data_IF_101897396090
#
_entry.id   IF_101897396090
#
_cell.length_a   1.000
_cell.length_b   1.000
_cell.length_c   1.000
_cell.angle_alpha   90.00
_cell.angle_beta   90.00
_cell.angle_gamma   90.00
#
_symmetry.space_group_name_H-M   'P 1'
#
loop_
_entity.id
_entity.type
_entity.pdbx_description
1 polymer ?
2 polymer ?
3 non-polymer ?
4 non-polymer ?
5 water ?
#
# COMPACT_ATOMS: atom_id res chain seq x y z
N UNK A 14 -39.40 3.40 -2.58
CA UNK A 14 -38.28 3.47 -1.59
C UNK A 14 -38.67 2.65 -0.35
N UNK A 15 -38.50 1.33 -0.46
CA UNK A 15 -38.71 0.45 0.66
C UNK A 15 -37.41 -0.28 1.01
N UNK A 16 -36.50 -0.51 0.05
CA UNK A 16 -35.28 -1.24 0.34
C UNK A 16 -34.36 -0.46 1.30
N UNK A 17 -33.59 -1.17 2.13
CA UNK A 17 -32.57 -0.57 2.95
C UNK A 17 -31.34 -0.34 2.08
N UNK A 18 -30.71 0.85 2.17
CA UNK A 18 -29.58 1.11 1.31
C UNK A 18 -28.44 0.13 1.57
N UNK A 19 -27.82 -0.39 0.49
CA UNK A 19 -26.79 -1.43 0.61
C UNK A 19 -25.42 -0.92 1.00
N UNK A 20 -25.30 -0.33 2.18
CA UNK A 20 -24.02 0.15 2.69
C UNK A 20 -23.15 -1.00 3.18
N UNK A 21 -23.73 -2.13 3.62
CA UNK A 21 -22.86 -3.17 4.20
C UNK A 21 -21.81 -3.67 3.18
N UNK A 22 -22.23 -3.81 1.93
CA UNK A 22 -21.31 -4.29 0.91
C UNK A 22 -20.15 -3.32 0.74
N UNK A 23 -20.31 -2.02 1.07
CA UNK A 23 -19.24 -1.04 0.97
C UNK A 23 -18.37 -1.07 2.22
N UNK A 24 -18.98 -0.88 3.38
CA UNK A 24 -18.24 -0.76 4.64
C UNK A 24 -17.61 -2.10 5.04
N UNK A 25 -18.28 -3.24 4.72
CA UNK A 25 -17.79 -4.54 5.15
C UNK A 25 -17.08 -5.32 4.04
N UNK A 26 -16.66 -4.69 2.93
CA UNK A 26 -16.04 -5.46 1.86
C UNK A 26 -14.77 -6.15 2.35
N UNK A 27 -14.52 -7.35 1.85
CA UNK A 27 -13.35 -8.08 2.30
C UNK A 27 -12.07 -7.34 1.91
N UNK A 28 -11.99 -6.91 0.66
CA UNK A 28 -10.84 -6.16 0.13
C UNK A 28 -11.30 -4.75 -0.26
N UNK A 29 -10.45 -3.73 0.03
CA UNK A 29 -10.69 -2.35 -0.37
C UNK A 29 -9.86 -2.02 -1.59
N UNK A 30 -10.25 -0.98 -2.33
CA UNK A 30 -9.44 -0.44 -3.41
C UNK A 30 -8.15 0.23 -2.91
N UNK A 31 -7.10 0.17 -3.75
CA UNK A 31 -6.02 1.12 -3.64
C UNK A 31 -6.57 2.53 -3.95
N UNK A 32 -6.03 3.51 -3.22
CA UNK A 32 -6.51 4.89 -3.28
C UNK A 32 -6.40 5.44 -4.71
N UNK A 33 -5.32 5.19 -5.44
CA UNK A 33 -5.17 5.72 -6.82
C UNK A 33 -6.32 5.20 -7.70
N UNK A 34 -6.80 3.95 -7.46
CA UNK A 34 -7.93 3.34 -8.18
C UNK A 34 -9.19 3.25 -7.28
N UNK A 35 -9.46 4.36 -6.58
CA UNK A 35 -10.55 4.42 -5.59
C UNK A 35 -11.87 3.94 -6.22
N UNK A 36 -12.66 3.16 -5.43
CA UNK A 36 -13.94 2.62 -5.84
C UNK A 36 -15.04 3.66 -5.59
N UNK A 37 -16.01 3.69 -6.51
CA UNK A 37 -17.25 4.47 -6.35
C UNK A 37 -18.43 3.55 -6.55
N UNK A 38 -19.39 3.64 -5.59
CA UNK A 38 -20.63 2.91 -5.66
C UNK A 38 -21.77 3.94 -5.60
N UNK A 39 -22.66 3.85 -6.57
CA UNK A 39 -23.88 4.65 -6.52
C UNK A 39 -24.90 3.98 -5.60
N UNK A 40 -25.48 4.78 -4.70
CA UNK A 40 -26.55 4.34 -3.83
C UNK A 40 -27.83 5.02 -4.31
N UNK A 41 -28.88 4.27 -4.59
CA UNK A 41 -30.15 4.87 -4.96
C UNK A 41 -31.34 3.98 -4.59
N UNK A 42 -32.54 4.60 -4.62
CA UNK A 42 -33.82 3.93 -4.47
C UNK A 42 -33.87 3.16 -3.16
N UNK A 43 -33.53 3.82 -2.04
CA UNK A 43 -33.41 3.11 -0.78
C UNK A 43 -33.47 4.07 0.41
N UNK A 44 -33.63 3.47 1.61
CA UNK A 44 -33.76 4.16 2.87
C UNK A 44 -32.47 3.96 3.64
N UNK A 45 -31.81 5.05 4.04
CA UNK A 45 -30.56 4.95 4.77
C UNK A 45 -30.74 5.53 6.18
N UNK A 46 -30.28 4.77 7.19
CA UNK A 46 -30.24 5.22 8.57
C UNK A 46 -28.85 5.72 8.85
N UNK A 47 -28.63 7.03 8.61
CA UNK A 47 -27.31 7.61 8.78
C UNK A 47 -26.94 7.67 10.28
N UNK A 48 -27.94 7.96 11.14
CA UNK A 48 -27.75 8.03 12.59
C UNK A 48 -27.12 6.77 13.17
N UNK A 49 -27.54 5.59 12.68
CA UNK A 49 -27.01 4.33 13.13
C UNK A 49 -25.51 4.24 12.82
N UNK A 50 -25.09 4.66 11.60
CA UNK A 50 -23.68 4.75 11.26
C UNK A 50 -23.02 5.78 12.17
N UNK A 51 -23.59 6.99 12.26
CA UNK A 51 -22.96 8.08 12.99
C UNK A 51 -22.74 7.71 14.47
N UNK A 52 -23.69 7.00 15.10
CA UNK A 52 -23.64 6.56 16.50
C UNK A 52 -23.01 5.16 16.76
N UNK A 53 -22.56 4.60 15.64
CA UNK A 53 -21.45 3.66 15.59
C UNK A 53 -20.18 4.28 16.17
N UNK A 54 -19.91 3.74 17.32
CA UNK A 54 -18.56 3.65 17.87
C UNK A 54 -17.55 2.87 17.02
N UNK A 55 -17.86 2.46 15.76
CA UNK A 55 -16.93 1.75 14.88
C UNK A 55 -15.95 2.66 14.16
N UNK A 56 -16.18 4.00 14.17
CA UNK A 56 -15.37 4.89 13.37
C UNK A 56 -14.58 5.87 14.25
N UNK A 57 -13.30 6.08 13.88
CA UNK A 57 -12.46 7.07 14.52
C UNK A 57 -12.56 8.46 13.84
N UNK A 58 -12.98 8.51 12.57
CA UNK A 58 -13.29 9.74 11.85
C UNK A 58 -14.73 9.60 11.35
N UNK A 59 -15.52 10.64 11.61
CA UNK A 59 -16.85 10.79 11.01
C UNK A 59 -17.10 12.29 10.97
N UNK A 60 -16.71 12.90 9.85
CA UNK A 60 -16.62 14.33 9.70
C UNK A 60 -17.49 14.78 8.52
N UNK A 61 -18.50 15.59 8.81
CA UNK A 61 -19.41 16.04 7.77
C UNK A 61 -19.19 17.52 7.45
N UNK A 62 -19.49 17.87 6.19
CA UNK A 62 -19.33 19.20 5.66
C UNK A 62 -20.58 19.57 4.84
N UNK A 63 -21.12 20.76 5.09
CA UNK A 63 -22.33 21.22 4.43
C UNK A 63 -23.60 20.48 4.81
N UNK A 64 -23.54 19.53 5.72
CA UNK A 64 -24.68 18.78 6.23
C UNK A 64 -24.39 18.47 7.70
N UNK A 65 -25.45 18.32 8.49
CA UNK A 65 -25.35 17.86 9.86
C UNK A 65 -25.59 16.34 9.88
N UNK A 66 -24.75 15.54 10.57
CA UNK A 66 -25.01 14.10 10.66
C UNK A 66 -26.26 13.79 11.47
N UNK A 67 -26.48 14.56 12.56
CA UNK A 67 -27.64 14.42 13.43
C UNK A 67 -28.94 14.78 12.69
N UNK A 68 -28.88 15.45 11.53
CA UNK A 68 -30.05 15.73 10.70
C UNK A 68 -30.14 14.94 9.39
N UNK A 69 -29.17 14.07 9.04
CA UNK A 69 -29.16 13.46 7.71
C UNK A 69 -30.37 12.54 7.48
N UNK A 70 -30.87 11.93 8.55
CA UNK A 70 -32.09 11.15 8.50
C UNK A 70 -33.31 11.95 8.00
N UNK A 71 -33.30 13.30 8.05
CA UNK A 71 -34.42 14.12 7.62
C UNK A 71 -34.42 14.38 6.12
N UNK A 72 -33.33 14.11 5.42
CA UNK A 72 -33.13 14.65 4.08
C UNK A 72 -33.32 13.54 3.02
N UNK A 73 -33.73 13.97 1.81
CA UNK A 73 -33.74 13.15 0.60
C UNK A 73 -32.77 13.75 -0.44
N UNK A 74 -32.02 12.87 -1.15
CA UNK A 74 -31.13 13.24 -2.24
C UNK A 74 -31.48 12.46 -3.50
N UNK A 75 -30.99 12.95 -4.64
CA UNK A 75 -31.18 12.29 -5.93
C UNK A 75 -30.37 11.01 -6.01
N UNK A 76 -29.07 11.14 -5.75
CA UNK A 76 -28.16 10.01 -5.58
C UNK A 76 -27.17 10.30 -4.44
N UNK A 77 -26.68 9.20 -3.85
CA UNK A 77 -25.59 9.26 -2.93
C UNK A 77 -24.47 8.44 -3.56
N UNK A 78 -23.25 8.95 -3.45
CA UNK A 78 -22.10 8.16 -3.86
C UNK A 78 -21.27 7.78 -2.64
N UNK A 79 -20.81 6.53 -2.65
CA UNK A 79 -19.94 6.02 -1.59
C UNK A 79 -18.61 5.63 -2.20
N UNK A 80 -17.58 6.43 -1.94
CA UNK A 80 -16.24 6.21 -2.45
C UNK A 80 -15.43 5.50 -1.37
N UNK A 81 -14.59 4.52 -1.75
CA UNK A 81 -13.83 3.83 -0.71
C UNK A 81 -12.43 3.39 -1.18
N UNK A 82 -11.53 3.31 -0.20
CA UNK A 82 -10.12 3.07 -0.42
C UNK A 82 -9.40 2.94 0.92
N UNK A 83 -8.11 2.52 0.86
CA UNK A 83 -7.22 2.50 2.02
C UNK A 83 -6.07 3.50 1.84
N UNK A 84 -5.65 4.13 2.96
CA UNK A 84 -4.55 5.06 3.05
C UNK A 84 -3.94 4.87 4.44
N UNK A 85 -2.83 5.55 4.70
CA UNK A 85 -2.22 5.55 6.03
C UNK A 85 -3.09 6.34 7.00
N UNK A 86 -3.04 5.99 8.29
CA UNK A 86 -3.69 6.78 9.33
C UNK A 86 -3.30 8.26 9.34
N UNK A 87 -2.03 8.61 9.07
CA UNK A 87 -1.58 10.01 9.13
C UNK A 87 -1.98 10.77 7.86
N UNK A 88 -2.64 10.11 6.93
CA UNK A 88 -3.13 10.67 5.67
C UNK A 88 -4.62 10.93 5.71
N UNK A 89 -5.35 10.42 6.71
CA UNK A 89 -6.80 10.64 6.74
C UNK A 89 -7.11 12.16 6.75
N UNK A 90 -6.26 12.98 7.36
CA UNK A 90 -6.42 14.45 7.39
C UNK A 90 -6.50 15.05 5.97
N UNK A 91 -5.93 14.38 4.97
CA UNK A 91 -5.92 14.87 3.59
C UNK A 91 -7.29 14.71 2.94
N UNK A 92 -8.17 13.84 3.48
CA UNK A 92 -9.47 13.55 2.91
C UNK A 92 -10.44 14.53 3.52
N UNK A 93 -10.28 15.82 3.14
CA UNK A 93 -11.08 16.91 3.64
C UNK A 93 -10.95 18.08 2.66
N UNK A 94 -11.87 19.05 2.67
CA UNK A 94 -11.69 20.22 1.81
C UNK A 94 -10.38 20.94 2.09
N UNK A 95 -9.71 21.46 1.05
CA UNK A 95 -8.68 22.45 1.26
C UNK A 95 -7.30 21.87 1.56
N UNK A 96 -7.09 20.58 1.30
CA UNK A 96 -5.85 19.93 1.74
C UNK A 96 -4.87 19.76 0.59
N UNK A 97 -3.57 19.60 0.98
CA UNK A 97 -2.49 19.28 0.05
C UNK A 97 -1.77 18.05 0.62
N UNK A 98 -0.89 17.50 -0.22
CA UNK A 98 -0.10 16.34 0.12
C UNK A 98 -0.29 15.27 -0.94
N UNK A 99 0.52 14.16 -0.93
CA UNK A 99 0.48 13.29 -2.10
C UNK A 99 -0.88 12.65 -2.35
N UNK A 100 -1.70 12.41 -1.29
CA UNK A 100 -3.02 11.80 -1.47
C UNK A 100 -4.01 12.82 -2.06
N UNK A 101 -4.13 13.99 -1.44
CA UNK A 101 -5.07 15.02 -1.97
C UNK A 101 -4.65 15.42 -3.38
N UNK A 102 -3.33 15.59 -3.57
CA UNK A 102 -2.80 16.08 -4.84
C UNK A 102 -2.90 15.04 -5.95
N UNK A 103 -2.48 13.79 -5.70
CA UNK A 103 -2.35 12.88 -6.84
C UNK A 103 -3.25 11.63 -6.82
N UNK A 104 -4.13 11.47 -5.81
CA UNK A 104 -4.88 10.23 -5.59
C UNK A 104 -6.39 10.43 -5.44
N UNK A 105 -6.82 11.29 -4.47
CA UNK A 105 -8.23 11.46 -4.18
C UNK A 105 -8.40 12.89 -3.66
N UNK A 106 -9.17 13.72 -4.40
CA UNK A 106 -9.30 15.15 -4.13
C UNK A 106 -10.77 15.48 -3.84
N UNK A 107 -11.01 16.03 -2.65
CA UNK A 107 -12.28 16.67 -2.35
C UNK A 107 -12.29 18.11 -2.80
N UNK A 108 -13.48 18.65 -3.23
CA UNK A 108 -13.62 20.07 -3.51
C UNK A 108 -13.68 20.96 -2.28
N UNK A 109 -13.36 22.23 -2.45
CA UNK A 109 -13.38 23.18 -1.36
C UNK A 109 -14.78 23.24 -0.75
N UNK A 110 -15.83 23.07 -1.57
CA UNK A 110 -17.22 23.24 -1.16
C UNK A 110 -17.94 21.90 -0.96
N UNK A 111 -17.19 20.87 -0.59
CA UNK A 111 -17.71 19.51 -0.47
C UNK A 111 -18.93 19.47 0.45
N UNK A 112 -19.94 18.72 -0.02
CA UNK A 112 -21.10 18.42 0.79
C UNK A 112 -21.13 16.91 1.00
N UNK A 113 -20.81 16.45 2.21
CA UNK A 113 -20.78 15.01 2.41
C UNK A 113 -20.02 14.70 3.69
N UNK A 114 -19.79 13.40 3.88
CA UNK A 114 -19.16 12.92 5.13
C UNK A 114 -17.96 12.04 4.82
N UNK A 115 -16.92 12.15 5.66
CA UNK A 115 -15.70 11.37 5.54
C UNK A 115 -15.65 10.46 6.79
N UNK A 116 -15.57 9.15 6.53
CA UNK A 116 -15.66 8.11 7.55
C UNK A 116 -14.41 7.27 7.47
N UNK A 117 -13.74 7.02 8.61
CA UNK A 117 -12.56 6.18 8.57
C UNK A 117 -12.41 5.37 9.85
N UNK A 118 -11.69 4.20 9.69
CA UNK A 118 -11.39 3.35 10.84
C UNK A 118 -10.13 2.56 10.56
N UNK A 119 -9.43 2.21 11.67
CA UNK A 119 -8.15 1.51 11.59
C UNK A 119 -8.43 0.10 11.04
N UNK A 120 -7.62 -0.36 10.08
CA UNK A 120 -7.78 -1.68 9.49
C UNK A 120 -6.50 -2.50 9.57
N UNK A 121 -5.66 -2.21 10.57
CA UNK A 121 -4.42 -2.97 10.75
C UNK A 121 -4.69 -4.48 10.81
N UNK A 122 -5.75 -4.91 11.53
CA UNK A 122 -6.08 -6.31 11.66
C UNK A 122 -6.45 -7.02 10.36
N UNK A 123 -6.91 -6.30 9.35
CA UNK A 123 -7.33 -6.86 8.07
C UNK A 123 -6.30 -6.66 6.96
N UNK A 124 -5.54 -5.56 7.02
CA UNK A 124 -4.81 -5.04 5.86
C UNK A 124 -3.28 -5.12 6.06
N UNK A 125 -2.78 -5.32 7.27
CA UNK A 125 -1.36 -5.58 7.52
C UNK A 125 -1.15 -7.09 7.46
N UNK A 126 0.10 -7.52 7.23
CA UNK A 126 0.49 -8.92 7.24
C UNK A 126 1.89 -8.98 7.83
N UNK A 127 2.19 -10.11 8.44
CA UNK A 127 3.52 -10.42 8.92
C UNK A 127 4.43 -10.46 7.71
N UNK A 128 5.51 -9.73 7.84
CA UNK A 128 6.43 -9.53 6.71
C UNK A 128 6.11 -8.35 5.84
N UNK A 129 4.94 -7.71 5.99
CA UNK A 129 4.48 -6.60 5.19
C UNK A 129 3.49 -7.00 4.08
N UNK A 130 2.38 -6.26 4.00
CA UNK A 130 1.47 -6.27 2.89
C UNK A 130 1.79 -5.09 1.99
N UNK A 131 2.11 -5.34 0.72
CA UNK A 131 2.48 -4.32 -0.25
C UNK A 131 1.42 -4.24 -1.36
N UNK A 132 0.22 -4.86 -1.19
CA UNK A 132 -0.79 -4.84 -2.26
C UNK A 132 -1.56 -3.54 -2.40
N UNK A 133 -1.52 -2.63 -1.43
CA UNK A 133 -2.17 -1.32 -1.51
C UNK A 133 -1.19 -0.30 -2.05
N UNK A 134 -1.61 0.38 -3.13
CA UNK A 134 -0.78 1.30 -3.88
C UNK A 134 -1.31 2.74 -3.76
N UNK A 135 -0.40 3.69 -3.99
CA UNK A 135 -0.75 5.10 -4.18
C UNK A 135 0.12 5.69 -5.31
N UNK A 136 -0.39 6.73 -5.97
CA UNK A 136 0.34 7.44 -6.99
C UNK A 136 1.27 8.45 -6.34
N UNK A 137 2.59 8.33 -6.58
CA UNK A 137 3.62 9.16 -6.00
C UNK A 137 4.07 10.28 -6.93
N UNK A 138 3.94 10.13 -8.27
CA UNK A 138 4.36 11.13 -9.25
C UNK A 138 3.21 11.47 -10.19
N UNK A 139 3.04 12.75 -10.50
CA UNK A 139 2.03 13.20 -11.46
C UNK A 139 2.44 14.60 -11.94
N UNK A 140 2.21 14.87 -13.22
CA UNK A 140 2.58 16.17 -13.79
C UNK A 140 1.76 17.34 -13.24
N UNK A 141 0.56 17.09 -12.76
CA UNK A 141 -0.34 18.12 -12.25
C UNK A 141 -1.23 17.49 -11.20
N UNK A 142 -1.88 18.32 -10.37
CA UNK A 142 -2.79 17.81 -9.38
C UNK A 142 -4.13 17.39 -9.96
N UNK A 143 -4.74 16.40 -9.34
CA UNK A 143 -6.11 16.02 -9.64
C UNK A 143 -7.09 17.18 -9.39
N UNK A 144 -8.12 17.23 -10.26
CA UNK A 144 -9.30 18.02 -9.97
C UNK A 144 -10.22 17.26 -9.03
N UNK A 145 -11.17 17.94 -8.35
CA UNK A 145 -12.01 17.23 -7.39
C UNK A 145 -12.73 16.03 -8.03
N UNK A 146 -12.68 14.89 -7.31
CA UNK A 146 -13.32 13.63 -7.72
C UNK A 146 -12.75 13.02 -9.01
N UNK A 147 -11.57 13.44 -9.47
CA UNK A 147 -10.95 12.80 -10.63
C UNK A 147 -10.37 11.47 -10.20
N UNK A 148 -10.30 10.55 -11.19
CA UNK A 148 -9.67 9.23 -10.99
C UNK A 148 -8.70 9.03 -12.13
N UNK A 149 -7.44 8.65 -11.76
CA UNK A 149 -6.36 8.43 -12.73
C UNK A 149 -5.76 7.05 -12.46
N UNK A 150 -6.01 6.09 -13.37
CA UNK A 150 -5.44 4.74 -13.20
C UNK A 150 -4.32 4.43 -14.18
N UNK A 151 -3.78 5.47 -14.83
CA UNK A 151 -2.78 5.31 -15.88
C UNK A 151 -1.45 4.91 -15.20
N UNK A 152 -0.59 4.26 -16.00
CA UNK A 152 0.70 3.74 -15.50
C UNK A 152 1.81 4.10 -16.46
N UNK A 153 1.78 5.30 -17.03
CA UNK A 153 2.85 5.72 -17.90
C UNK A 153 4.06 6.12 -17.06
N UNK A 154 5.26 5.79 -17.57
CA UNK A 154 6.49 6.18 -16.89
C UNK A 154 6.62 7.69 -16.79
N UNK A 155 6.91 8.19 -15.57
CA UNK A 155 7.04 9.63 -15.29
C UNK A 155 8.45 10.09 -15.63
N UNK A 156 8.50 11.02 -16.59
CA UNK A 156 9.74 11.60 -17.07
C UNK A 156 10.06 12.77 -16.13
N UNK A 157 10.97 12.52 -15.18
CA UNK A 157 11.32 13.50 -14.16
C UNK A 157 12.33 14.52 -14.69
N UNK A 158 13.09 14.20 -15.73
CA UNK A 158 14.06 15.11 -16.30
C UNK A 158 13.77 15.44 -17.76
N UNK A 159 14.82 15.81 -18.48
CA UNK A 159 14.68 16.23 -19.87
C UNK A 159 15.05 15.10 -20.84
N UNK A 160 15.58 13.96 -20.34
CA UNK A 160 15.76 12.78 -21.18
C UNK A 160 14.44 11.99 -21.26
N UNK A 161 13.92 11.62 -22.47
CA UNK A 161 12.77 10.71 -22.57
C UNK A 161 13.08 9.30 -22.05
N UNK A 162 12.02 8.56 -21.68
CA UNK A 162 12.17 7.26 -21.04
C UNK A 162 12.04 6.04 -21.96
N UNK A 163 11.32 6.15 -23.11
CA UNK A 163 11.11 5.05 -24.05
C UNK A 163 10.50 3.79 -23.40
N UNK A 164 9.60 3.95 -22.40
CA UNK A 164 8.92 2.83 -21.75
C UNK A 164 9.80 2.04 -20.76
N UNK A 165 10.97 2.56 -20.36
CA UNK A 165 11.91 1.84 -19.51
C UNK A 165 12.14 2.66 -18.25
N UNK A 166 11.91 2.06 -17.08
CA UNK A 166 12.26 2.66 -15.82
C UNK A 166 13.77 2.78 -15.69
N UNK A 167 14.19 3.81 -14.96
CA UNK A 167 15.59 4.07 -14.73
C UNK A 167 15.78 5.43 -14.08
N UNK A 168 17.01 5.92 -14.20
CA UNK A 168 17.36 7.25 -13.72
C UNK A 168 16.37 8.27 -14.33
N UNK A 169 15.74 9.06 -13.46
CA UNK A 169 14.75 10.09 -13.74
C UNK A 169 13.59 9.56 -14.61
N UNK A 170 13.31 8.24 -14.52
CA UNK A 170 12.26 7.61 -15.31
C UNK A 170 11.51 6.66 -14.37
N UNK A 171 10.44 7.13 -13.79
CA UNK A 171 9.82 6.48 -12.64
C UNK A 171 8.49 5.86 -13.03
N UNK A 172 8.30 4.58 -12.72
CA UNK A 172 6.96 4.04 -12.61
C UNK A 172 6.20 4.84 -11.55
N UNK A 173 4.94 5.27 -11.79
CA UNK A 173 4.36 6.33 -10.97
C UNK A 173 3.66 5.92 -9.69
N UNK A 174 3.47 4.60 -9.50
CA UNK A 174 2.80 4.05 -8.36
C UNK A 174 3.83 3.50 -7.39
N UNK A 175 3.38 3.43 -6.16
CA UNK A 175 4.23 2.95 -5.06
C UNK A 175 3.35 2.17 -4.08
N UNK A 176 3.90 1.06 -3.57
CA UNK A 176 3.25 0.32 -2.49
C UNK A 176 3.38 1.04 -1.16
N UNK A 177 2.27 1.07 -0.41
CA UNK A 177 2.40 1.12 1.04
C UNK A 177 3.01 -0.18 1.56
N UNK A 178 3.76 -0.10 2.64
CA UNK A 178 4.26 -1.27 3.34
C UNK A 178 3.58 -1.40 4.70
N UNK A 179 2.46 -2.13 4.73
CA UNK A 179 1.70 -2.26 5.98
C UNK A 179 2.11 -3.56 6.70
N UNK A 180 2.81 -3.41 7.82
CA UNK A 180 3.20 -4.51 8.67
C UNK A 180 2.67 -4.19 10.08
N UNK A 181 2.29 -5.22 10.87
CA UNK A 181 1.47 -5.00 12.06
C UNK A 181 2.09 -4.15 13.16
N UNK A 182 3.44 -4.02 13.25
CA UNK A 182 4.05 -3.23 14.30
C UNK A 182 4.40 -1.81 13.83
N UNK A 183 3.92 -1.39 12.67
CA UNK A 183 3.98 0.00 12.26
C UNK A 183 3.38 0.87 13.39
N UNK A 184 3.91 2.10 13.59
CA UNK A 184 3.18 3.04 14.42
C UNK A 184 1.83 3.38 13.79
N UNK A 185 0.88 3.88 14.60
CA UNK A 185 -0.52 4.03 14.16
C UNK A 185 -0.66 5.00 12.99
N UNK A 186 0.26 5.97 12.82
CA UNK A 186 0.22 6.82 11.64
C UNK A 186 0.55 6.13 10.33
N UNK A 187 1.30 4.99 10.40
CA UNK A 187 1.72 4.19 9.28
C UNK A 187 0.84 2.93 9.15
N UNK A 188 -0.20 2.80 9.99
CA UNK A 188 -1.13 1.68 9.83
C UNK A 188 -2.18 1.98 8.78
N UNK A 189 -2.77 0.95 8.15
CA UNK A 189 -3.83 1.13 7.18
C UNK A 189 -5.15 1.53 7.82
N UNK A 190 -5.83 2.47 7.20
CA UNK A 190 -7.18 2.94 7.55
C UNK A 190 -8.05 2.78 6.33
N UNK A 191 -9.22 2.16 6.53
CA UNK A 191 -10.28 2.09 5.56
C UNK A 191 -11.10 3.38 5.62
N UNK A 192 -11.42 3.92 4.42
CA UNK A 192 -12.13 5.19 4.33
C UNK A 192 -13.33 5.00 3.43
N UNK A 193 -14.48 5.59 3.87
CA UNK A 193 -15.67 5.74 3.02
C UNK A 193 -15.99 7.23 2.99
N UNK A 194 -16.17 7.79 1.77
CA UNK A 194 -16.58 9.16 1.57
C UNK A 194 -17.98 9.11 0.99
N UNK A 195 -18.95 9.68 1.72
CA UNK A 195 -20.34 9.80 1.24
C UNK A 195 -20.54 11.20 0.64
N UNK A 196 -20.97 11.28 -0.63
CA UNK A 196 -21.35 12.56 -1.23
C UNK A 196 -22.82 12.58 -1.57
N UNK A 197 -23.43 13.76 -1.40
CA UNK A 197 -24.87 13.94 -1.50
C UNK A 197 -25.20 14.89 -2.66
N UNK A 198 -25.94 14.37 -3.65
CA UNK A 198 -26.24 14.96 -4.94
C UNK A 198 -27.73 15.31 -4.98
N UNK A 199 -28.05 16.60 -5.18
CA UNK A 199 -29.42 17.04 -5.40
C UNK A 199 -29.46 17.67 -6.79
N UNK A 200 -30.19 17.01 -7.71
CA UNK A 200 -30.49 17.53 -9.03
C UNK A 200 -31.89 18.14 -8.99
N UNK A 201 -32.42 18.55 -10.17
CA UNK A 201 -33.81 18.93 -10.38
C UNK A 201 -34.51 17.72 -11.02
N UNK A 202 -34.70 16.67 -10.18
CA UNK A 202 -34.96 15.29 -10.55
C UNK A 202 -35.29 14.50 -9.27
N UNK A 203 -36.11 13.42 -9.34
CA UNK A 203 -37.12 13.10 -8.31
C UNK A 203 -36.70 13.11 -6.83
N UNK A 204 -35.62 12.38 -6.47
CA UNK A 204 -35.04 12.20 -5.12
C UNK A 204 -35.36 10.81 -4.57
N UNK A 205 -34.36 9.91 -4.58
CA UNK A 205 -34.53 8.47 -4.43
C UNK A 205 -33.86 7.89 -3.17
N UNK A 206 -33.03 8.67 -2.45
CA UNK A 206 -32.36 8.17 -1.26
C UNK A 206 -32.80 9.02 -0.08
N UNK A 207 -33.63 8.44 0.79
CA UNK A 207 -34.17 9.17 1.92
C UNK A 207 -33.65 8.55 3.23
N UNK A 208 -33.66 9.38 4.29
CA UNK A 208 -33.58 8.87 5.66
C UNK A 208 -34.90 8.22 6.10
N UNK A 209 -34.95 7.58 7.30
CA UNK A 209 -36.19 7.09 7.86
C UNK A 209 -37.02 8.26 8.41
N UNK B 1 17.12 1.76 -17.25
CA UNK B 1 17.34 0.32 -16.94
C UNK B 1 17.31 0.15 -15.42
N UNK B 2 16.67 -0.91 -14.91
CA UNK B 2 16.76 -1.18 -13.46
C UNK B 2 17.22 -2.61 -13.27
N UNK B 3 18.06 -2.83 -12.24
CA UNK B 3 18.67 -4.13 -11.97
C UNK B 3 19.09 -4.16 -10.51
N UNK B 4 19.42 -5.35 -10.00
CA UNK B 4 20.03 -5.55 -8.70
C UNK B 4 21.39 -6.21 -8.95
N UNK B 5 22.46 -5.68 -8.37
CA UNK B 5 23.76 -6.31 -8.44
C UNK B 5 23.96 -7.08 -7.13
N UNK B 6 23.97 -8.42 -7.23
CA UNK B 6 24.04 -9.28 -6.06
C UNK B 6 25.38 -10.06 -6.02
N UNK B 7 25.94 -10.16 -4.82
CA UNK B 7 27.18 -10.89 -4.59
C UNK B 7 27.24 -11.46 -3.17
N UNK B 8 28.21 -12.36 -2.98
CA UNK B 8 28.60 -12.85 -1.67
C UNK B 8 28.15 -14.29 -1.36
N UNK B 9 27.47 -14.96 -2.28
CA UNK B 9 27.02 -16.33 -2.05
C UNK B 9 28.12 -17.35 -2.41
N UNK B 10 27.75 -18.63 -2.44
CA UNK B 10 28.61 -19.74 -2.78
C UNK B 10 28.47 -20.91 -1.79
N UNK B 11 29.57 -21.61 -1.59
CA UNK B 11 29.61 -22.86 -0.83
C UNK B 11 30.35 -22.63 0.47
N UNK B 12 29.84 -23.19 1.59
CA UNK B 12 30.49 -23.06 2.87
C UNK B 12 30.10 -24.26 3.71
N UNK B 13 30.96 -24.61 4.67
CA UNK B 13 30.68 -25.71 5.60
C UNK B 13 29.66 -25.23 6.65
N UNK B 14 28.84 -26.16 7.15
CA UNK B 14 27.96 -25.88 8.30
C UNK B 14 28.71 -25.22 9.45
N UNK B 15 28.11 -24.18 10.08
CA UNK B 15 28.71 -23.42 11.16
C UNK B 15 29.45 -22.18 10.65
N UNK B 16 29.68 -22.11 9.33
CA UNK B 16 30.37 -20.97 8.75
C UNK B 16 29.41 -19.82 8.51
N UNK B 17 29.96 -18.74 7.91
CA UNK B 17 29.17 -17.56 7.64
C UNK B 17 29.42 -17.09 6.20
N UNK B 18 28.48 -16.26 5.73
CA UNK B 18 28.55 -15.59 4.45
C UNK B 18 27.98 -14.18 4.65
N UNK B 19 28.27 -13.25 3.72
CA UNK B 19 27.65 -11.94 3.76
C UNK B 19 27.22 -11.63 2.33
N UNK B 20 25.92 -11.46 2.09
CA UNK B 20 25.36 -11.08 0.80
C UNK B 20 25.32 -9.55 0.76
N UNK B 21 25.62 -9.02 -0.44
CA UNK B 21 25.59 -7.60 -0.72
C UNK B 21 24.69 -7.38 -1.92
N UNK B 22 23.81 -6.37 -1.86
CA UNK B 22 22.85 -6.14 -2.93
C UNK B 22 22.82 -4.62 -3.19
N UNK B 23 23.07 -4.21 -4.44
CA UNK B 23 23.18 -2.80 -4.80
C UNK B 23 22.26 -2.59 -6.00
N UNK B 24 21.19 -1.79 -5.84
CA UNK B 24 20.37 -1.46 -6.98
C UNK B 24 21.09 -0.57 -8.00
N UNK B 25 20.74 -0.77 -9.28
CA UNK B 25 21.25 0.08 -10.37
C UNK B 25 20.05 0.75 -11.04
N UNK B 26 20.04 2.07 -11.18
CA UNK B 26 18.93 2.77 -11.79
C UNK B 26 17.86 3.23 -10.79
N UNK B 27 18.03 2.86 -9.51
CA UNK B 27 17.24 3.33 -8.40
C UNK B 27 18.07 3.13 -7.12
N UNK B 28 17.49 3.46 -5.97
CA UNK B 28 18.21 3.42 -4.68
C UNK B 28 17.50 2.59 -3.65
N UNK B 29 18.25 2.16 -2.62
CA UNK B 29 17.70 1.44 -1.47
C UNK B 29 16.67 2.28 -0.68
N UNK B 30 16.65 3.59 -0.81
CA UNK B 30 15.63 4.44 -0.18
C UNK B 30 14.25 4.31 -0.85
N UNK B 31 14.17 3.84 -2.09
CA UNK B 31 12.93 3.91 -2.88
C UNK B 31 11.86 2.96 -2.34
N UNK B 32 12.26 1.76 -1.92
CA UNK B 32 11.34 0.78 -1.34
C UNK B 32 12.03 0.09 -0.18
N UNK B 33 11.25 -0.67 0.57
CA UNK B 33 11.80 -1.53 1.58
C UNK B 33 12.62 -2.66 0.98
N UNK B 34 13.84 -2.89 1.45
CA UNK B 34 14.69 -3.93 0.87
C UNK B 34 14.56 -5.21 1.69
N UNK B 35 14.77 -6.34 1.01
CA UNK B 35 14.80 -7.60 1.73
C UNK B 35 15.40 -8.76 0.93
N UNK B 36 15.18 -9.99 1.43
CA UNK B 36 15.59 -11.21 0.74
C UNK B 36 14.47 -12.25 0.84
N UNK B 37 14.26 -12.94 -0.27
CA UNK B 37 13.60 -14.23 -0.35
C UNK B 37 14.68 -15.30 -0.51
N UNK B 38 14.32 -16.55 -0.27
CA UNK B 38 15.14 -17.69 -0.64
C UNK B 38 14.26 -18.80 -1.22
N UNK B 39 14.79 -19.46 -2.25
CA UNK B 39 14.12 -20.52 -2.98
C UNK B 39 14.83 -21.80 -2.63
N UNK B 40 14.21 -22.59 -1.74
CA UNK B 40 14.76 -23.84 -1.22
C UNK B 40 14.45 -24.99 -2.16
N UNK B 41 15.18 -26.13 -2.05
CA UNK B 41 14.89 -27.29 -2.87
C UNK B 41 13.39 -27.62 -2.92
N UNK B 42 12.89 -27.95 -4.10
CA UNK B 42 11.47 -28.10 -4.31
C UNK B 42 10.78 -26.82 -4.72
N UNK B 43 11.54 -25.77 -5.13
CA UNK B 43 10.94 -24.52 -5.58
C UNK B 43 10.08 -23.90 -4.47
N UNK B 44 10.54 -24.02 -3.21
CA UNK B 44 9.85 -23.56 -2.00
C UNK B 44 10.36 -22.15 -1.69
N UNK B 45 9.55 -21.14 -2.00
CA UNK B 45 9.88 -19.74 -1.75
C UNK B 45 9.60 -19.36 -0.32
N UNK B 46 10.46 -18.58 0.33
CA UNK B 46 10.27 -18.13 1.71
C UNK B 46 10.84 -16.72 1.84
N UNK B 47 10.05 -15.81 2.43
CA UNK B 47 10.56 -14.50 2.79
C UNK B 47 11.51 -14.63 3.97
N UNK B 48 12.77 -14.22 3.75
CA UNK B 48 13.77 -14.34 4.82
C UNK B 48 13.79 -13.14 5.77
N UNK B 49 13.75 -11.95 5.21
CA UNK B 49 13.95 -10.73 5.98
C UNK B 49 13.42 -9.55 5.16
N UNK B 50 13.16 -8.44 5.83
CA UNK B 50 12.89 -7.14 5.25
C UNK B 50 13.28 -6.08 6.27
N UNK B 51 13.91 -5.03 5.78
CA UNK B 51 14.19 -3.80 6.53
C UNK B 51 13.13 -2.77 6.13
N UNK B 52 12.17 -2.52 7.02
CA UNK B 52 11.05 -1.61 6.77
C UNK B 52 11.54 -0.16 6.84
N UNK B 53 10.71 0.72 6.25
CA UNK B 53 11.02 2.13 6.14
C UNK B 53 11.31 2.76 7.49
N UNK B 54 10.47 2.42 8.51
CA UNK B 54 10.51 2.91 9.87
C UNK B 54 11.76 2.43 10.61
N UNK B 55 12.62 1.57 10.00
CA UNK B 55 13.84 1.05 10.62
C UNK B 55 13.66 -0.32 11.30
N UNK B 56 12.41 -0.77 11.49
CA UNK B 56 12.10 -2.09 12.06
C UNK B 56 12.53 -3.18 11.08
N UNK B 57 12.65 -4.43 11.62
CA UNK B 57 13.08 -5.57 10.79
C UNK B 57 12.14 -6.77 10.99
N UNK B 58 11.92 -7.49 9.91
CA UNK B 58 11.28 -8.79 9.92
C UNK B 58 12.36 -9.84 9.67
N UNK B 59 12.28 -10.96 10.42
CA UNK B 59 12.99 -12.19 10.07
C UNK B 59 12.10 -13.43 10.16
N UNK B 60 12.33 -14.38 9.25
CA UNK B 60 11.71 -15.68 9.36
C UNK B 60 12.16 -16.32 10.69
N UNK B 61 11.27 -17.06 11.35
CA UNK B 61 11.57 -17.59 12.66
C UNK B 61 12.83 -18.45 12.63
N UNK B 62 13.05 -19.17 11.51
CA UNK B 62 14.17 -20.10 11.43
C UNK B 62 15.53 -19.40 11.27
N UNK B 63 15.56 -18.10 10.95
CA UNK B 63 16.84 -17.41 10.79
C UNK B 63 17.08 -16.33 11.83
N UNK B 64 16.12 -16.07 12.73
CA UNK B 64 16.27 -14.95 13.65
C UNK B 64 17.54 -15.09 14.52
N UNK B 65 18.30 -14.01 14.59
CA UNK B 65 19.47 -13.85 15.44
C UNK B 65 20.73 -14.43 14.83
N UNK B 66 20.58 -15.35 13.89
CA UNK B 66 21.71 -15.80 13.08
C UNK B 66 21.94 -14.94 11.86
N UNK B 67 20.87 -14.43 11.23
CA UNK B 67 20.96 -13.57 10.07
C UNK B 67 20.57 -12.14 10.45
N UNK B 68 21.34 -11.15 9.95
CA UNK B 68 21.16 -9.73 10.26
C UNK B 68 21.11 -8.97 8.93
N UNK B 69 20.02 -8.21 8.72
CA UNK B 69 19.95 -7.30 7.58
C UNK B 69 20.42 -5.92 8.07
N UNK B 70 21.18 -5.22 7.23
CA UNK B 70 21.60 -3.85 7.48
C UNK B 70 21.68 -3.11 6.15
N UNK B 71 21.73 -1.78 6.22
CA UNK B 71 21.71 -0.96 4.99
C UNK B 71 22.64 0.21 5.20
N UNK B 72 23.40 0.53 4.13
CA UNK B 72 24.26 1.70 4.10
C UNK B 72 23.77 2.61 2.98
N UNK B 73 23.00 3.63 3.35
CA UNK B 73 22.37 4.47 2.36
C UNK B 73 23.40 5.17 1.45
N UNK B 74 24.49 5.63 2.03
CA UNK B 74 25.54 6.35 1.32
C UNK B 74 26.19 5.47 0.26
N UNK B 75 26.26 4.17 0.52
CA UNK B 75 26.77 3.18 -0.44
C UNK B 75 25.68 2.55 -1.31
N UNK B 76 24.41 2.95 -1.12
CA UNK B 76 23.31 2.39 -1.90
C UNK B 76 23.34 0.86 -1.84
N UNK B 77 23.64 0.30 -0.67
CA UNK B 77 23.76 -1.15 -0.56
C UNK B 77 23.01 -1.66 0.67
N UNK B 78 22.40 -2.84 0.53
CA UNK B 78 21.83 -3.59 1.63
C UNK B 78 22.63 -4.91 1.77
N UNK B 79 22.73 -5.39 3.03
CA UNK B 79 23.57 -6.51 3.37
C UNK B 79 22.75 -7.57 4.09
N UNK B 80 23.07 -8.88 3.86
CA UNK B 80 22.54 -9.95 4.69
C UNK B 80 23.74 -10.71 5.26
N UNK B 81 23.97 -10.52 6.57
CA UNK B 81 25.00 -11.20 7.32
C UNK B 81 24.42 -12.54 7.74
N UNK B 82 25.03 -13.68 7.31
CA UNK B 82 24.46 -15.01 7.52
C UNK B 82 25.43 -15.79 8.40
N UNK B 83 25.18 -15.85 9.73
CA UNK B 83 26.07 -16.55 10.64
C UNK B 83 25.54 -17.95 11.00
N UNK B 84 26.48 -18.83 11.40
CA UNK B 84 26.11 -20.12 11.92
C UNK B 84 25.18 -20.89 10.98
N UNK B 85 25.59 -20.98 9.70
CA UNK B 85 24.78 -21.59 8.67
C UNK B 85 24.56 -23.08 8.91
N UNK B 86 23.43 -23.55 8.41
CA UNK B 86 22.95 -24.91 8.60
C UNK B 86 22.62 -25.50 7.24
N UNK B 87 22.68 -26.83 7.06
CA UNK B 87 22.32 -27.42 5.77
C UNK B 87 20.97 -27.00 5.21
N UNK B 88 19.96 -26.77 6.10
CA UNK B 88 18.62 -26.40 5.67
C UNK B 88 18.55 -24.94 5.18
N UNK B 89 19.66 -24.19 5.34
CA UNK B 89 19.77 -22.86 4.76
C UNK B 89 20.09 -22.89 3.26
N UNK B 90 20.47 -24.05 2.74
CA UNK B 90 20.78 -24.16 1.31
C UNK B 90 19.61 -23.68 0.45
N UNK B 91 19.85 -22.76 -0.48
CA UNK B 91 18.82 -22.14 -1.28
C UNK B 91 19.44 -21.16 -2.27
N UNK B 92 18.64 -20.75 -3.25
CA UNK B 92 18.98 -19.57 -4.02
C UNK B 92 18.41 -18.36 -3.29
N UNK B 93 19.29 -17.47 -2.84
CA UNK B 93 18.91 -16.23 -2.14
C UNK B 93 18.73 -15.09 -3.15
N UNK B 94 17.59 -14.37 -3.02
CA UNK B 94 17.21 -13.32 -3.93
C UNK B 94 16.99 -12.00 -3.21
N UNK B 95 17.91 -11.05 -3.38
CA UNK B 95 17.62 -9.70 -2.95
C UNK B 95 16.35 -9.22 -3.66
N UNK B 96 15.50 -8.47 -2.95
CA UNK B 96 14.28 -7.85 -3.49
C UNK B 96 14.15 -6.40 -3.00
N UNK B 97 13.59 -5.59 -3.90
CA UNK B 97 12.87 -4.39 -3.50
C UNK B 97 11.42 -4.84 -3.30
N UNK B 98 10.92 -4.76 -2.05
CA UNK B 98 9.56 -5.19 -1.80
C UNK B 98 8.56 -4.28 -2.52
N UNK B 99 7.48 -4.91 -3.04
CA UNK B 99 6.36 -4.11 -3.50
C UNK B 99 6.58 -3.43 -4.86
N UNK B 100 5.62 -2.60 -5.23
CA UNK B 100 5.67 -1.75 -6.41
C UNK B 100 6.45 -0.48 -6.04
N UNK B 101 7.20 0.02 -7.00
CA UNK B 101 7.95 1.25 -6.80
C UNK B 101 8.41 1.84 -8.12
N UNK B 102 9.37 2.78 -8.06
CA UNK B 102 9.83 3.53 -9.22
C UNK B 102 10.43 2.61 -10.29
N UNK B 103 10.91 1.44 -9.89
CA UNK B 103 11.50 0.40 -10.75
C UNK B 103 10.42 -0.42 -11.49
N UNK B 104 9.11 -0.24 -11.20
CA UNK B 104 8.03 -0.85 -11.93
C UNK B 104 7.17 -1.76 -11.03
N UNK B 105 6.22 -2.42 -11.69
CA UNK B 105 5.32 -3.41 -11.08
C UNK B 105 5.79 -4.79 -11.51
N UNK B 106 6.41 -5.46 -10.57
CA UNK B 106 6.98 -6.78 -10.79
C UNK B 106 6.49 -7.76 -9.74
N UNK B 107 6.71 -9.06 -10.00
CA UNK B 107 6.32 -10.10 -9.03
C UNK B 107 7.48 -11.02 -8.72
N UNK B 108 7.50 -11.51 -7.49
CA UNK B 108 8.41 -12.59 -7.08
C UNK B 108 7.75 -13.38 -5.95
N UNK B 109 7.81 -14.72 -5.97
CA UNK B 109 7.22 -15.55 -4.93
C UNK B 109 5.74 -15.19 -4.72
N UNK B 110 5.04 -14.91 -5.83
CA UNK B 110 3.58 -14.72 -5.79
C UNK B 110 3.06 -13.37 -5.30
N UNK B 111 3.95 -12.40 -5.06
CA UNK B 111 3.57 -11.10 -4.51
C UNK B 111 4.32 -10.00 -5.27
N UNK B 112 3.92 -8.75 -5.07
CA UNK B 112 4.67 -7.65 -5.67
C UNK B 112 6.06 -7.56 -5.05
N UNK B 113 7.06 -7.58 -5.95
CA UNK B 113 8.46 -7.65 -5.54
C UNK B 113 9.32 -7.54 -6.79
N UNK B 114 10.42 -6.77 -6.71
CA UNK B 114 11.41 -6.74 -7.78
C UNK B 114 12.67 -7.52 -7.39
N UNK B 115 12.87 -8.67 -8.08
CA UNK B 115 14.04 -9.52 -7.90
C UNK B 115 14.96 -9.46 -9.10
N UNK B 116 16.12 -10.11 -8.93
CA UNK B 116 17.06 -10.36 -10.01
C UNK B 116 17.49 -11.81 -10.00
N UNK B 117 18.73 -12.06 -10.43
CA UNK B 117 19.19 -13.42 -10.69
C UNK B 117 19.40 -14.23 -9.41
N UNK B 118 19.66 -13.57 -8.30
CA UNK B 118 19.99 -14.19 -7.03
C UNK B 118 21.37 -14.85 -6.97
N UNK B 119 21.68 -15.37 -5.79
CA UNK B 119 22.97 -15.94 -5.44
C UNK B 119 22.70 -17.28 -4.76
N UNK B 120 23.21 -18.40 -5.35
CA UNK B 120 23.10 -19.73 -4.73
C UNK B 120 23.93 -19.72 -3.45
N UNK B 121 23.40 -20.33 -2.40
CA UNK B 121 24.15 -20.64 -1.17
C UNK B 121 24.00 -22.13 -0.95
N UNK B 122 25.13 -22.82 -0.77
CA UNK B 122 25.12 -24.26 -0.53
C UNK B 122 25.89 -24.49 0.76
N UNK B 123 25.26 -25.10 1.78
CA UNK B 123 25.88 -25.35 3.08
C UNK B 123 26.10 -26.86 3.17
N UNK B 124 27.33 -27.29 3.38
CA UNK B 124 27.55 -28.75 3.36
C UNK B 124 27.44 -29.31 4.77
N UNK B 125 27.45 -30.65 4.89
CA UNK B 125 27.54 -31.36 6.18
C UNK B 125 28.71 -30.86 7.03
X LIG C 1 -20.73 -4.32 8.99
X LIG C 1 -22.00 -3.46 9.16
X LIG C 1 -22.35 -3.32 10.66
X LIG C 1 -22.33 -4.67 11.39
X LIG C 1 -20.94 -5.27 11.20
X LIG C 1 -20.64 -6.55 11.97
X LIG C 1 -22.84 -1.68 7.61
X LIG C 1 -22.55 -0.38 6.93
X LIG C 1 -21.93 -2.16 8.50
X LIG C 1 -23.65 -2.74 10.75
X LIG C 1 -22.67 -4.52 12.78
X LIG C 1 -20.78 -5.53 9.78
X LIG C 1 -21.71 -7.51 11.99
X LIG C 1 -23.87 -2.29 7.35
X LIG C 1 -19.96 -3.79 9.34
X LIG C 1 -22.73 -3.96 8.76
X LIG C 1 -21.70 -2.71 11.08
X LIG C 1 -22.99 -5.28 10.97
X LIG C 1 -20.27 -4.59 11.47
X LIG C 1 -20.41 -6.33 12.89
X LIG C 1 -19.85 -6.98 11.57
X LIG C 1 -21.24 -1.63 8.69
X LIG D 1 14.38 1.26 1.94
#
# INVERSE_FOLDING_TARGET
RVQPTESIVRFPNITNLCPFGEVFNATRFASVYAWNRKRISNCVADYSVLYNSASFSTFKCYGVSPTKLNDLCFTNVYADSFVIRGDEVRQIAPGQTGKIADYNYKLPDDFTGCVIAWNSNNLDSKVGGNYNYLYRLFRKSNLKPFERDISTEIYQAGSTPCNGVEGFNCYFPLQSYGFQPTNGVGYQPYRVVVLSFELLHAPATVCGPKKSTNLVKNKCVNFGSHHHHHHHHHH
QVQLQESGGGSVQAGGSLRLSCTPSGFTVHDSDMGWYRVKPGNECELVTTLFGDGDTYYADSVKDRFIISQDNAKNTVYLQMNNLKPEDTAKYHCVARGVGVYGMHWFCGEYNFAGQGTQVTVSSAAAEQKLISEEDLNGAAHHHHHHGS
NAG C1 C2 C3 C4 C5 C6 C7 C8 N2 O3 O4 O5 O6 O7 H1 H2 H3 H4 H5 H61 H62 HN2
NA NA
#
